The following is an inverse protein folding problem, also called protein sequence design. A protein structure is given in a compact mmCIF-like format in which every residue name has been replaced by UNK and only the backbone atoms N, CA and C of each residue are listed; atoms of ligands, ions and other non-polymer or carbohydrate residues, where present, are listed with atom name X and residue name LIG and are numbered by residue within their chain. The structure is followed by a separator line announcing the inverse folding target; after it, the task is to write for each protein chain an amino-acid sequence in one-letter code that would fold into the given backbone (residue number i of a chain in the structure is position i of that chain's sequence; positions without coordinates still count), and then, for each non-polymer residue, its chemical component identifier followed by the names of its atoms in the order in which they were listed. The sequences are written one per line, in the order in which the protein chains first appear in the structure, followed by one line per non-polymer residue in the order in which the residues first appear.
data_IF_490426377662
#
_entry.id   IF_490426377662
#
_cell.length_a   1.000
_cell.length_b   1.000
_cell.length_c   1.000
_cell.angle_alpha   90.00
_cell.angle_beta   90.00
_cell.angle_gamma   90.00
#
_symmetry.space_group_name_H-M   'P 1'
#
loop_
_entity.id
_entity.type
_entity.pdbx_description
1 polymer ?
#
# COMPACT_ATOMS: atom_id res chain seq x y z
N UNK A 1 -8.27 9.88 -74.79
CA UNK A 1 -9.26 10.01 -73.82
C UNK A 1 -9.17 9.11 -71.98
N UNK A 2 -8.65 7.55 -72.28
CA UNK A 2 -8.42 7.06 -70.82
C UNK A 2 -7.72 8.11 -70.30
N UNK A 3 -6.06 8.45 -70.49
CA UNK A 3 -5.71 9.31 -69.28
C UNK A 3 -6.12 10.39 -68.92
N UNK A 4 -6.97 11.25 -69.69
CA UNK A 4 -7.68 12.50 -69.02
C UNK A 4 -8.70 11.90 -67.93
N UNK A 5 -9.63 10.70 -68.65
CA UNK A 5 -10.01 10.58 -67.40
C UNK A 5 -9.91 10.00 -65.92
N UNK A 6 -8.62 9.38 -65.73
CA UNK A 6 -8.02 8.69 -64.40
C UNK A 6 -7.11 9.70 -64.12
N UNK A 7 -7.31 11.33 -64.58
CA UNK A 7 -6.79 12.35 -64.03
C UNK A 7 -7.76 13.43 -63.54
N UNK A 8 -9.06 13.03 -64.01
CA UNK A 8 -10.06 13.89 -63.12
C UNK A 8 -10.48 12.71 -61.92
N UNK A 9 -10.79 11.78 -62.32
CA UNK A 9 -11.11 10.85 -61.28
C UNK A 9 -10.01 11.14 -59.60
N UNK A 10 -8.78 10.95 -60.22
CA UNK A 10 -7.73 11.07 -59.02
C UNK A 10 -7.94 12.52 -58.11
N UNK A 11 -8.46 13.64 -59.17
CA UNK A 11 -8.88 14.99 -58.27
C UNK A 11 -9.95 14.62 -57.54
N UNK A 12 -10.69 13.99 -58.19
CA UNK A 12 -11.94 14.26 -56.96
C UNK A 12 -11.97 13.41 -56.26
N UNK A 13 -11.11 12.24 -55.76
CA UNK A 13 -10.72 11.68 -54.78
C UNK A 13 -9.90 12.39 -53.81
N UNK A 14 -9.37 13.14 -54.05
CA UNK A 14 -8.38 14.03 -53.54
C UNK A 14 -9.13 14.99 -52.31
N UNK A 15 -10.24 15.18 -53.51
CA UNK A 15 -11.17 16.52 -52.75
C UNK A 15 -12.01 15.89 -51.87
N UNK A 16 -12.16 14.63 -51.89
CA UNK A 16 -13.37 13.48 -51.03
C UNK A 16 -12.52 13.91 -49.82
N UNK A 17 -11.10 13.07 -49.71
CA UNK A 17 -10.33 12.81 -48.86
C UNK A 17 -9.81 14.43 -48.03
N UNK A 18 -10.07 15.24 -48.81
CA UNK A 18 -9.49 16.92 -47.87
C UNK A 18 -11.09 17.26 -47.30
N UNK A 19 -11.99 16.91 -48.07
CA UNK A 19 -13.41 17.21 -47.38
C UNK A 19 -13.65 16.61 -45.98
N UNK A 20 -13.51 14.87 -45.97
CA UNK A 20 -13.26 14.53 -44.76
C UNK A 20 -12.37 14.55 -43.78
N UNK A 21 -11.01 14.81 -44.17
CA UNK A 21 -10.35 15.42 -43.10
C UNK A 21 -10.57 16.44 -42.33
N UNK A 22 -11.47 17.83 -43.30
CA UNK A 22 -11.89 19.22 -42.83
C UNK A 22 -12.76 18.99 -41.85
N UNK A 23 -13.85 18.11 -42.22
CA UNK A 23 -15.07 17.61 -41.14
C UNK A 23 -14.48 16.86 -39.84
N UNK A 24 -13.54 15.95 -40.06
CA UNK A 24 -12.86 15.29 -38.82
C UNK A 24 -12.08 16.15 -38.27
N UNK A 25 -11.55 16.88 -38.75
CA UNK A 25 -10.62 18.03 -37.76
C UNK A 25 -11.92 19.16 -37.03
N UNK A 26 -13.02 19.40 -37.73
CA UNK A 26 -14.00 20.58 -36.78
C UNK A 26 -14.50 19.43 -35.74
N UNK A 27 -14.72 18.34 -36.22
CA UNK A 27 -15.58 17.88 -34.83
C UNK A 27 -14.15 17.51 -33.76
N UNK A 28 -13.04 16.81 -34.11
CA UNK A 28 -11.89 16.90 -33.35
C UNK A 28 -11.97 18.00 -32.32
N UNK A 29 -12.16 19.35 -32.51
CA UNK A 29 -11.67 20.46 -31.96
C UNK A 29 -13.19 20.93 -31.98
N UNK A 30 -14.46 20.52 -31.97
CA UNK A 30 -15.50 21.23 -31.20
C UNK A 30 -15.70 19.70 -30.23
N UNK A 31 -15.07 18.59 -29.99
CA UNK A 31 -15.15 17.84 -28.85
C UNK A 31 -14.12 18.04 -28.16
N UNK A 32 -13.25 18.86 -28.36
CA UNK A 32 -11.68 19.51 -27.39
C UNK A 32 -12.62 20.50 -26.39
N UNK A 33 -13.19 21.50 -26.96
CA UNK A 33 -13.61 22.76 -26.15
C UNK A 33 -14.73 22.04 -25.70
N UNK A 34 -15.83 21.32 -25.95
CA UNK A 34 -16.87 20.69 -24.98
C UNK A 34 -15.95 19.67 -23.89
N UNK A 35 -14.50 19.13 -24.20
CA UNK A 35 -14.32 18.62 -23.12
C UNK A 35 -13.34 19.38 -22.05
N UNK A 36 -12.98 20.33 -22.36
CA UNK A 36 -12.63 21.46 -21.98
C UNK A 36 -13.15 22.23 -20.39
N UNK A 37 -14.33 22.67 -21.41
CA UNK A 37 -15.53 23.19 -20.61
C UNK A 37 -16.13 22.28 -20.01
N UNK A 38 -16.26 21.34 -19.90
CA UNK A 38 -16.70 20.30 -18.60
C UNK A 38 -15.39 19.82 -17.89
N UNK A 39 -14.23 19.85 -18.17
CA UNK A 39 -13.45 20.05 -17.01
C UNK A 39 -13.16 21.39 -16.30
N UNK A 40 -13.73 22.52 -16.95
CA UNK A 40 -13.55 23.73 -15.98
C UNK A 40 -14.78 24.06 -15.35
N UNK A 41 -16.05 23.24 -15.58
CA UNK A 41 -17.60 22.96 -14.69
C UNK A 41 -16.55 21.95 -13.69
N UNK A 42 -16.28 20.89 -14.29
CA UNK A 42 -15.91 20.21 -12.59
C UNK A 42 -15.27 20.76 -11.59
N UNK A 43 -14.05 21.07 -12.22
CA UNK A 43 -13.20 22.06 -11.29
C UNK A 43 -13.66 23.16 -10.45
N UNK A 44 -14.25 23.92 -11.16
CA UNK A 44 -15.42 24.68 -10.50
C UNK A 44 -15.93 24.07 -8.96
N UNK A 45 -17.16 23.21 -9.53
CA UNK A 45 -18.00 22.81 -8.88
C UNK A 45 -17.01 21.89 -7.38
N UNK A 46 -15.95 21.34 -7.84
CA UNK A 46 -15.01 20.82 -6.54
C UNK A 46 -14.18 22.33 -5.79
N UNK A 47 -14.02 23.22 -6.20
CA UNK A 47 -13.69 24.01 -5.56
C UNK A 47 -14.62 25.18 -4.53
N UNK A 48 -16.15 24.81 -5.31
CA UNK A 48 -16.65 25.39 -4.61
C UNK A 48 -17.55 24.54 -3.26
N UNK A 49 -17.07 22.66 -3.17
CA UNK A 49 -16.82 22.37 -2.13
C UNK A 49 -16.21 21.80 -1.30
N UNK A 50 -15.12 22.29 -1.57
CA UNK A 50 -13.69 22.93 -0.81
C UNK A 50 -13.68 23.40 0.15
N UNK A 51 -14.31 25.23 -0.51
CA UNK A 51 -14.49 26.17 -0.05
C UNK A 51 -15.54 26.09 1.71
N UNK A 52 -16.94 25.54 0.74
CA UNK A 52 -17.75 25.14 1.94
C UNK A 52 -17.46 24.04 3.18
N UNK A 53 -16.80 23.05 2.58
CA UNK A 53 -16.28 21.88 3.63
C UNK A 53 -14.88 22.58 4.48
N UNK A 54 -14.08 23.76 4.07
CA UNK A 54 -13.30 24.35 4.76
C UNK A 54 -14.10 25.23 6.26
N UNK A 55 -15.48 25.69 5.40
CA UNK A 55 -16.07 26.99 6.43
C UNK A 55 -16.81 26.30 7.57
N UNK A 56 -17.01 24.79 6.98
CA UNK A 56 -17.70 24.05 8.16
C UNK A 56 -16.84 23.63 9.26
N UNK A 57 -15.29 23.37 8.46
CA UNK A 57 -14.25 22.19 9.34
C UNK A 57 -14.11 23.78 10.26
N UNK A 58 -13.72 24.91 10.06
CA UNK A 58 -13.44 25.84 10.60
C UNK A 58 -14.29 26.02 11.96
N UNK A 59 -15.33 26.23 11.61
CA UNK A 59 -16.86 26.17 12.92
C UNK A 59 -16.43 25.15 13.99
N UNK A 60 -17.07 23.68 13.31
CA UNK A 60 -16.28 23.02 13.87
C UNK A 60 -15.16 23.09 14.93
N UNK A 61 -13.96 23.17 14.35
CA UNK A 61 -12.86 23.44 15.27
C UNK A 61 -12.70 23.93 15.98
N UNK A 62 -13.24 25.38 16.11
CA UNK A 62 -13.98 26.67 16.98
C UNK A 62 -14.13 26.15 18.20
N UNK A 63 -15.29 25.19 17.92
CA UNK A 63 -16.59 24.67 18.67
C UNK A 63 -15.53 23.50 19.48
N UNK A 64 -14.70 22.55 18.81
CA UNK A 64 -14.22 21.69 19.64
C UNK A 64 -13.05 22.35 20.63
N UNK A 65 -12.71 23.40 20.05
CA UNK A 65 -11.63 24.29 20.66
C UNK A 65 -11.67 24.80 22.28
N UNK A 66 -12.55 25.34 22.70
CA UNK A 66 -13.82 26.38 23.13
C UNK A 66 -13.84 24.65 24.00
N UNK A 67 -14.25 23.63 23.96
CA UNK A 67 -14.41 22.35 24.26
C UNK A 67 -13.23 21.98 25.34
N UNK A 68 -12.32 21.78 24.77
CA UNK A 68 -10.97 21.00 25.12
C UNK A 68 -10.71 22.36 25.63
N UNK A 69 -10.53 23.58 25.48
CA UNK A 69 -10.55 24.62 26.94
C UNK A 69 -10.70 24.39 28.24
N UNK A 70 -11.86 24.22 27.97
CA UNK A 70 -12.60 23.96 29.46
C UNK A 70 -11.99 22.80 29.99
N UNK A 71 -11.98 21.38 29.11
CA UNK A 71 -11.37 20.63 30.21
C UNK A 71 -9.56 20.44 30.26
N UNK A 72 -9.02 21.30 29.67
CA UNK A 72 -7.66 21.72 30.38
C UNK A 72 -7.71 22.47 31.91
N UNK A 73 -8.82 23.35 31.74
CA UNK A 73 -9.19 24.16 33.00
C UNK A 73 -9.73 23.54 34.14
N UNK A 74 -10.03 22.14 33.71
CA UNK A 74 -10.94 21.47 34.83
C UNK A 74 -9.18 20.15 35.17
N UNK A 75 -8.61 19.73 34.21
CA UNK A 75 -7.57 18.91 34.69
C UNK A 75 -6.48 20.03 35.45
N UNK A 76 -6.40 20.80 34.95
CA UNK A 76 -5.57 22.15 36.24
C UNK A 76 -6.41 22.12 37.67
N UNK A 77 -7.20 22.34 37.70
CA UNK A 77 -7.51 21.84 39.29
C UNK A 77 -7.11 20.56 40.29
N UNK A 78 -7.18 19.44 39.33
CA UNK A 78 -6.84 18.07 39.62
C UNK A 78 -5.70 17.69 39.81
N UNK A 79 -4.96 18.33 38.93
CA UNK A 79 -3.65 17.78 38.87
C UNK A 79 -2.84 19.00 38.12
N UNK A 80 -1.45 19.09 38.86
CA UNK A 80 -0.03 19.91 39.02
C UNK A 80 0.13 19.91 37.60
N UNK A 81 -0.29 19.91 36.75
CA UNK A 81 0.49 19.85 35.24
C UNK A 81 0.91 21.55 34.45
N UNK A 82 1.91 21.68 34.26
CA UNK A 82 2.19 23.05 33.68
C UNK A 82 1.87 22.98 31.92
N UNK A 83 1.00 23.85 32.47
CA UNK A 83 0.26 24.70 31.31
C UNK A 83 0.84 25.80 30.80
N UNK A 84 1.84 26.60 30.40
CA UNK A 84 2.83 27.20 30.60
C UNK A 84 2.92 26.88 28.73
N UNK A 85 3.63 25.67 28.79
CA UNK A 85 3.83 25.15 27.30
C UNK A 85 2.97 25.26 26.30
N UNK A 86 1.47 24.72 26.68
CA UNK A 86 0.35 24.24 26.09
C UNK A 86 -0.87 25.65 25.71
N UNK A 87 -0.20 26.39 26.68
CA UNK A 87 -0.71 28.16 26.35
C UNK A 87 -0.28 28.38 25.14
N UNK A 88 0.84 28.47 25.67
CA UNK A 88 2.15 29.08 24.28
C UNK A 88 1.88 28.47 22.82
N UNK A 89 1.28 27.30 22.52
CA UNK A 89 1.24 26.72 21.91
C UNK A 89 -0.36 27.14 21.51
N UNK A 90 -1.16 27.14 22.21
CA UNK A 90 -2.39 27.56 22.11
C UNK A 90 -3.07 29.20 21.32
N UNK A 91 -1.89 30.16 21.90
CA UNK A 91 -1.73 31.42 21.37
C UNK A 91 -0.97 31.50 20.40
N UNK A 92 0.01 30.68 20.15
CA UNK A 92 0.37 31.09 18.59
C UNK A 92 -0.52 30.89 17.62
N UNK A 93 -1.89 29.13 17.35
CA UNK A 93 -2.54 29.04 16.58
C UNK A 93 -3.23 29.89 16.12
N UNK A 94 -3.73 30.79 17.61
CA UNK A 94 -5.07 31.58 17.63
C UNK A 94 -4.57 32.70 16.68
N UNK A 95 -2.99 33.40 17.06
CA UNK A 95 -2.27 34.47 16.44
C UNK A 95 -2.35 34.18 14.92
N UNK A 96 -2.38 32.98 14.45
CA UNK A 96 -2.31 32.59 13.02
C UNK A 96 -3.63 32.60 12.13
N UNK A 97 -4.65 32.21 13.15
CA UNK A 97 -5.95 32.21 12.63
C UNK A 97 -6.70 33.69 12.59
N UNK A 98 -6.24 34.56 13.72
CA UNK A 98 -7.09 36.23 13.45
C UNK A 98 -5.91 37.00 12.86
N UNK A 99 -4.85 36.92 12.06
CA UNK A 99 -4.22 37.72 11.86
C UNK A 99 -4.51 37.61 9.97
N UNK A 100 -5.34 37.80 8.99
CA UNK A 100 -5.54 37.78 7.64
C UNK A 100 -4.71 38.88 6.93
N UNK A 101 -4.23 39.50 7.77
CA UNK A 101 -3.79 41.19 6.74
C UNK A 101 -2.28 40.95 5.92
N UNK A 102 -1.76 40.10 5.59
CA UNK A 102 -0.64 40.09 4.76
C UNK A 102 -0.67 39.17 3.45
N UNK A 103 -2.05 39.12 2.64
CA UNK A 103 -2.13 38.36 1.78
C UNK A 103 -2.91 39.35 0.35
N UNK A 104 -2.07 40.01 -0.37
CA UNK A 104 -2.15 40.36 -1.96
C UNK A 104 -2.54 39.06 -2.90
N UNK A 105 -3.44 39.15 -3.40
CA UNK A 105 -4.34 38.27 -4.10
C UNK A 105 -3.10 37.01 -5.10
N UNK A 106 -2.29 37.13 -5.03
CA UNK A 106 -1.74 36.67 -6.26
C UNK A 106 -0.24 35.93 -5.87
N UNK A 107 0.04 35.70 -4.52
CA UNK A 107 1.37 34.74 -4.18
C UNK A 107 0.95 33.95 -3.00
N UNK A 108 0.30 33.07 -3.08
CA UNK A 108 -0.15 32.50 -1.63
C UNK A 108 -1.05 31.23 -1.73
N UNK A 109 -1.56 30.79 -2.94
CA UNK A 109 -2.39 29.39 -3.37
C UNK A 109 -1.13 28.57 -2.42
N UNK A 110 0.02 27.90 -2.67
CA UNK A 110 1.04 27.07 -2.17
C UNK A 110 0.90 26.98 -0.61
N UNK A 111 0.91 27.69 -0.19
CA UNK A 111 0.43 27.89 1.44
C UNK A 111 -0.89 27.25 2.10
N UNK A 112 -1.35 27.83 1.32
CA UNK A 112 -2.98 27.16 1.96
C UNK A 112 -2.63 25.67 1.71
N UNK A 113 -2.85 25.46 0.31
CA UNK A 113 -2.55 23.76 -0.05
C UNK A 113 -1.95 22.96 0.72
N UNK A 114 -0.79 23.83 1.26
CA UNK A 114 -0.26 22.64 2.34
C UNK A 114 -0.73 22.63 3.59
N UNK A 115 -1.47 23.50 4.22
CA UNK A 115 -2.15 23.83 4.87
C UNK A 115 -3.21 22.90 5.22
N UNK A 116 -4.05 23.46 3.73
CA UNK A 116 -5.02 22.50 3.74
C UNK A 116 -4.83 20.77 3.67
N UNK A 117 -3.28 20.08 2.95
CA UNK A 117 -2.86 19.12 3.20
C UNK A 117 -2.13 18.46 4.37
N UNK A 118 -1.84 19.24 5.47
CA UNK A 118 -1.58 19.28 6.77
C UNK A 118 -2.92 19.09 7.38
N UNK A 119 -4.12 19.38 7.17
CA UNK A 119 -5.23 19.23 7.76
C UNK A 119 -6.26 18.40 7.10
N UNK A 120 -6.05 17.79 6.35
CA UNK A 120 -6.56 16.93 5.58
C UNK A 120 -5.61 15.69 6.13
N UNK A 121 -4.44 15.69 6.24
CA UNK A 121 -3.43 14.63 7.26
C UNK A 121 -3.23 14.46 8.44
N UNK A 122 -3.87 15.02 9.34
CA UNK A 122 -4.35 15.49 10.67
C UNK A 122 -5.44 14.94 10.64
N UNK A 123 -6.78 15.08 9.52
CA UNK A 123 -8.09 14.87 9.65
C UNK A 123 -7.84 13.19 9.56
N UNK A 124 -7.02 12.63 9.03
CA UNK A 124 -6.93 11.08 8.38
C UNK A 124 -6.08 10.20 10.31
N UNK A 125 -5.16 11.47 10.56
CA UNK A 125 -5.59 11.00 12.19
C UNK A 125 -6.22 11.12 12.85
N UNK A 126 -7.10 11.85 13.07
CA UNK A 126 -8.15 11.69 13.88
C UNK A 126 -9.41 10.68 13.51
N UNK A 127 -9.48 10.26 12.70
CA UNK A 127 -10.04 8.82 12.41
C UNK A 127 -10.14 8.40 13.91
N UNK A 128 -10.12 8.48 14.68
CA UNK A 128 -10.39 6.57 16.18
C UNK A 128 -10.67 5.74 15.46
N UNK A 129 -10.04 4.77 15.15
CA UNK A 129 -10.63 3.80 15.07
C UNK A 129 -11.67 3.33 16.05
N UNK A 130 -12.51 2.82 15.47
CA UNK A 130 -13.48 2.09 16.17
C UNK A 130 -12.76 1.36 17.09
N UNK A 131 -12.58 1.07 18.52
CA UNK A 131 -12.49 0.38 19.96
C UNK A 131 -12.34 -1.20 20.01
N UNK A 132 -13.76 -0.99 18.99
CA UNK A 132 -14.14 -2.48 19.29
C UNK A 132 -14.07 -3.27 17.68
N UNK A 133 -13.05 -4.06 17.37
CA UNK A 133 -13.26 -4.45 16.23
C UNK A 133 -13.92 -5.51 15.81
N UNK A 134 -14.49 -6.29 14.60
CA UNK A 134 -15.45 -7.16 13.91
C UNK A 134 -14.60 -8.30 13.71
N UNK A 135 -14.92 -9.23 14.03
CA UNK A 135 -14.09 -10.75 13.50
C UNK A 135 -14.96 -10.81 12.28
N UNK A 136 -14.43 -10.57 11.15
CA UNK A 136 -14.35 -11.10 9.32
C UNK A 136 -14.07 -12.41 9.40
N UNK A 137 -13.75 -13.42 9.43
CA UNK A 137 -12.91 -14.04 9.17
C UNK A 137 -12.87 -15.23 10.41
N UNK A 138 -12.56 -16.55 10.39
CA UNK A 138 -12.61 -17.43 11.43
C UNK A 138 -13.47 -17.03 12.93
N UNK A 139 -12.91 -17.29 14.29
CA UNK A 139 -13.25 -17.08 15.45
C UNK A 139 -14.33 -17.79 16.33
N UNK A 140 -13.75 -19.11 15.58
CA UNK A 140 -14.53 -20.56 16.30
C UNK A 140 -13.61 -21.71 16.55
N UNK A 141 -12.29 -21.63 17.51
CA UNK A 141 -11.72 -21.99 17.72
C UNK A 141 -10.24 -23.00 16.25
N UNK A 142 -9.59 -23.39 17.34
CA UNK A 142 -8.89 -24.06 16.12
C UNK A 142 -9.04 -25.11 15.96
N UNK A 143 -9.69 -25.83 14.77
CA UNK A 143 -10.16 -26.98 14.35
C UNK A 143 -10.21 -26.65 12.70
N UNK A 144 -10.74 -28.27 11.99
CA UNK A 144 -10.39 -28.35 10.56
C UNK A 144 -11.72 -27.65 10.06
N UNK A 145 -12.77 -26.94 10.22
CA UNK A 145 -14.15 -26.37 9.80
C UNK A 145 -13.64 -24.95 9.12
N UNK A 146 -14.30 -25.24 7.79
CA UNK A 146 -14.36 -24.26 6.95
C UNK A 146 -14.56 -22.61 7.69
N UNK A 147 -14.89 -22.19 8.88
CA UNK A 147 -14.85 -21.63 10.06
C UNK A 147 -14.08 -21.29 10.69
N UNK A 148 -13.27 -22.10 10.77
CA UNK A 148 -11.94 -22.19 11.57
C UNK A 148 -10.52 -22.25 11.39
N UNK A 149 -9.50 -21.48 11.51
CA UNK A 149 -8.30 -21.30 11.37
C UNK A 149 -7.55 -21.42 12.18
N UNK A 150 -6.49 -21.87 11.83
CA UNK A 150 -5.14 -22.32 12.91
C UNK A 150 -3.63 -21.96 12.16
N UNK A 151 -3.40 -21.32 13.28
CA UNK A 151 -1.99 -20.26 12.72
C UNK A 151 -1.83 -19.78 11.34
N UNK A 152 -2.11 -18.57 10.90
CA UNK A 152 -2.76 -18.12 9.85
C UNK A 152 -1.07 -16.39 9.75
N UNK A 153 -0.75 -16.99 8.44
CA UNK A 153 0.51 -16.53 8.19
C UNK A 153 0.10 -14.89 7.65
N UNK A 154 0.41 -15.21 6.30
CA UNK A 154 -0.17 -14.00 5.27
C UNK A 154 -1.68 -13.92 4.73
N UNK A 155 -1.82 -12.78 4.39
CA UNK A 155 -3.20 -12.77 3.98
C UNK A 155 -3.34 -11.53 2.74
N UNK A 156 -4.15 -11.84 1.96
CA UNK A 156 -4.03 -10.76 1.09
C UNK A 156 -6.00 -10.23 0.58
N UNK A 157 -6.17 -9.14 0.49
CA UNK A 157 -7.21 -8.58 0.20
C UNK A 157 -7.58 -7.77 -1.30
N UNK A 158 -8.64 -8.95 -2.03
CA UNK A 158 -9.04 -8.16 -3.87
C UNK A 158 -9.57 -6.83 -3.59
N UNK A 159 -9.56 -6.25 -4.95
CA UNK A 159 -10.46 -4.97 -5.09
C UNK A 159 -12.00 -5.26 -4.33
N UNK A 160 -12.53 -6.36 -4.68
CA UNK A 160 -13.98 -7.11 -3.75
C UNK A 160 -13.95 -6.95 -2.58
N UNK A 161 -12.88 -6.86 -2.05
CA UNK A 161 -12.99 -6.93 -0.36
C UNK A 161 -13.18 -8.61 0.48
N UNK A 162 -12.45 -9.80 -0.98
CA UNK A 162 -12.26 -10.84 -0.62
C UNK A 162 -10.99 -11.28 0.24
N UNK A 163 -10.98 -11.68 1.53
CA UNK A 163 -9.85 -12.27 1.91
C UNK A 163 -9.46 -14.00 1.68
N UNK A 164 -8.19 -13.66 1.37
CA UNK A 164 -7.34 -15.06 1.03
C UNK A 164 -6.32 -14.94 2.42
N UNK A 165 -6.16 -16.26 2.53
CA UNK A 165 -5.69 -16.50 4.15
C UNK A 165 -4.86 -17.23 4.00
N UNK A 166 -3.25 -17.83 4.23
CA UNK A 166 -2.68 -18.57 4.30
C UNK A 166 -2.40 -19.29 6.08
N UNK A 167 -3.55 -20.19 5.59
CA UNK A 167 -3.97 -21.26 6.89
C UNK A 167 -2.65 -22.44 7.03
N UNK A 168 -1.58 -21.85 7.44
CA UNK A 168 -0.13 -22.88 7.48
C UNK A 168 -0.47 -24.07 8.04
N UNK A 169 -1.05 -24.45 9.67
CA UNK A 169 -1.31 -25.90 10.00
C UNK A 169 -2.21 -26.44 9.12
N UNK A 170 -3.44 -25.83 8.75
CA UNK A 170 -4.34 -26.45 8.12
C UNK A 170 -3.86 -26.83 6.80
N UNK A 171 -3.06 -26.80 6.07
CA UNK A 171 -2.00 -26.96 4.74
C UNK A 171 -2.83 -26.13 3.50
N UNK A 172 -3.44 -25.13 3.77
CA UNK A 172 -4.79 -24.93 2.68
C UNK A 172 -4.63 -22.94 2.45
N UNK A 173 -5.05 -22.92 1.55
CA UNK A 173 -5.59 -21.44 1.43
C UNK A 173 -7.33 -21.16 1.69
N UNK A 174 -7.88 -20.59 1.97
CA UNK A 174 -9.17 -20.43 2.36
C UNK A 174 -9.29 -18.80 1.80
N UNK A 175 -9.92 -18.69 0.94
CA UNK A 175 -10.85 -17.55 0.41
C UNK A 175 -12.02 -17.29 1.81
N UNK A 176 -12.66 -15.98 2.16
CA UNK A 176 -13.26 -15.67 2.92
C UNK A 176 -14.03 -14.43 1.38
N UNK A 177 -15.24 -14.71 1.29
CA UNK A 177 -15.64 -13.78 0.28
C UNK A 177 -16.50 -12.25 1.05
N UNK A 178 -16.47 -11.32 0.67
CA UNK A 178 -17.19 -10.35 1.47
C UNK A 178 -18.39 -10.76 1.90
N UNK A 179 -18.32 -10.19 3.39
CA UNK A 179 -19.39 -10.00 4.45
C UNK A 179 -19.85 -12.05 4.15
N UNK A 180 -19.30 -12.98 3.42
CA UNK A 180 -19.76 -14.37 3.73
C UNK A 180 -19.39 -14.61 5.23
N UNK A 181 -20.07 -15.60 5.68
CA UNK A 181 -20.30 -16.67 7.14
C UNK A 181 -19.25 -17.32 7.29
N UNK A 182 -18.50 -17.66 6.66
CA UNK A 182 -17.97 -19.25 5.83
C UNK A 182 -16.73 -18.75 4.82
N UNK A 183 -15.56 -19.40 5.10
CA UNK A 183 -14.48 -19.26 4.13
C UNK A 183 -14.56 -20.57 3.01
N UNK A 184 -14.02 -20.69 2.02
CA UNK A 184 -13.75 -21.63 1.27
C UNK A 184 -12.49 -22.16 0.90
N UNK A 185 -12.04 -23.59 1.09
CA UNK A 185 -10.71 -23.95 0.68
C UNK A 185 -10.62 -23.70 -0.69
N UNK A 186 -9.72 -23.26 -1.36
CA UNK A 186 -9.60 -23.10 -2.51
C UNK A 186 -8.16 -23.60 -2.87
N UNK A 187 -6.92 -23.80 -2.42
CA UNK A 187 -5.80 -24.90 -2.68
C UNK A 187 -5.59 -25.49 -1.32
N UNK A 188 -5.20 -26.71 -1.36
CA UNK A 188 -4.84 -27.22 -0.73
C UNK A 188 -5.76 -28.16 -0.08
N UNK A 189 -6.94 -28.66 -0.54
CA UNK A 189 -8.28 -29.60 0.05
C UNK A 189 -7.57 -30.58 0.35
N UNK A 190 -7.17 -31.04 -0.29
CA UNK A 190 -5.94 -32.81 0.07
C UNK A 190 -5.11 -33.13 1.31
N UNK A 191 -5.18 -31.85 1.64
CA UNK A 191 -4.51 -32.25 3.27
C UNK A 191 -3.08 -31.72 2.87
N UNK A 192 -2.23 -32.03 4.06
CA UNK A 192 -0.57 -31.86 4.00
C UNK A 192 -0.20 -32.51 2.78
N UNK A 193 1.04 -32.55 2.25
CA UNK A 193 1.78 -33.25 1.31
C UNK A 193 2.42 -32.08 -0.02
N UNK A 194 3.12 -33.09 -0.90
CA UNK A 194 3.51 -32.28 -1.77
C UNK A 194 3.08 -32.63 -3.16
N UNK A 195 1.73 -33.82 -3.69
CA UNK A 195 1.25 -33.21 -4.55
C UNK A 195 0.95 -31.80 -5.17
N UNK A 196 0.76 -32.18 -6.61
CA UNK A 196 0.33 -30.61 -7.36
C UNK A 196 -0.94 -29.77 -6.77
N UNK A 197 -1.70 -30.84 -6.22
CA UNK A 197 -3.31 -30.81 -5.49
C UNK A 197 -3.09 -30.84 -3.75
N UNK A 198 -2.01 -30.36 -3.47
CA UNK A 198 -1.47 -30.30 -2.02
C UNK A 198 -0.95 -29.41 -1.44
N UNK A 199 -0.64 -28.75 -0.10
CA UNK A 199 0.87 -28.02 0.31
C UNK A 199 0.97 -28.62 1.77
N UNK A 200 1.81 -27.77 1.94
CA UNK A 200 3.15 -28.25 3.25
C UNK A 200 3.43 -26.79 4.05
N UNK A 201 2.34 -26.04 4.79
CA UNK A 201 2.22 -24.62 5.66
C UNK A 201 2.56 -23.62 4.74
N UNK A 202 1.54 -23.41 4.23
CA UNK A 202 1.71 -22.06 3.56
C UNK A 202 2.13 -21.00 4.02
N UNK A 203 2.78 -19.61 3.64
CA UNK A 203 3.21 -18.92 4.42
C UNK A 203 2.96 -17.66 3.63
N UNK A 204 2.45 -17.53 2.31
CA UNK A 204 1.43 -16.38 2.06
C UNK A 204 0.88 -16.78 0.71
N UNK A 205 0.08 -15.60 0.51
CA UNK A 205 -0.67 -15.67 -0.69
C UNK A 205 -1.27 -14.54 -1.54
N UNK A 206 -0.66 -14.46 -2.59
CA UNK A 206 -1.08 -13.21 -2.98
C UNK A 206 -2.39 -13.31 -4.64
N UNK A 207 -2.68 -12.58 -5.12
CA UNK A 207 -3.97 -12.50 -6.44
C UNK A 207 -3.21 -12.06 -7.42
N UNK A 208 -2.89 -12.49 -8.67
CA UNK A 208 -3.07 -11.87 -10.02
C UNK A 208 -4.14 -11.45 -10.48
N UNK A 209 -3.88 -10.55 -10.28
CA UNK A 209 -5.53 -9.28 -10.34
C UNK A 209 -5.32 -9.84 -12.44
N UNK A 210 -4.60 -10.48 -13.11
CA UNK A 210 -4.95 -9.92 -14.51
C UNK A 210 -5.66 -11.42 -14.89
N UNK A 211 -5.17 -12.41 -14.19
CA UNK A 211 -5.80 -13.68 -14.92
C UNK A 211 -6.89 -14.20 -13.98
N UNK A 212 -6.76 -13.85 -12.16
CA UNK A 212 -7.67 -14.37 -11.48
C UNK A 212 -6.89 -15.33 -10.79
N UNK A 213 -5.50 -15.89 -10.76
CA UNK A 213 -5.11 -17.04 -10.09
C UNK A 213 -4.16 -16.49 -8.91
N UNK A 214 -4.12 -17.58 -8.12
CA UNK A 214 -3.67 -16.90 -6.51
C UNK A 214 -2.03 -17.93 -6.99
N UNK A 215 -1.41 -17.30 -6.13
CA UNK A 215 0.25 -17.12 -5.76
C UNK A 215 0.46 -17.80 -4.79
N UNK A 216 1.18 -18.89 -4.44
CA UNK A 216 1.41 -19.10 -3.24
C UNK A 216 2.77 -19.44 -3.10
N UNK A 217 2.77 -19.14 -1.70
CA UNK A 217 4.48 -19.37 -0.75
C UNK A 217 4.15 -21.21 -0.23
N UNK A 218 4.44 -21.91 -0.83
CA UNK A 218 4.16 -23.32 -0.02
C UNK A 218 5.65 -23.90 -0.04
N UNK A 219 5.91 -23.48 1.62
CA UNK A 219 7.15 -23.05 1.85
C UNK A 219 8.13 -24.55 2.68
N UNK A 220 7.15 -25.25 3.24
CA UNK A 220 7.69 -26.48 3.38
C UNK A 220 7.80 -27.52 2.30
N UNK A 221 7.26 -27.27 1.06
CA UNK A 221 7.65 -28.16 0.08
C UNK A 221 8.45 -27.30 -0.78
N UNK A 222 8.99 -26.25 -0.48
CA UNK A 222 9.99 -25.05 -1.25
C UNK A 222 9.88 -25.14 -2.35
N UNK A 223 8.87 -24.49 -2.93
CA UNK A 223 7.87 -24.01 -3.95
C UNK A 223 7.38 -22.92 -4.02
N UNK A 224 7.04 -22.13 -4.82
CA UNK A 224 6.01 -21.15 -5.45
C UNK A 224 5.28 -21.70 -6.69
N UNK A 225 3.99 -21.98 -5.97
CA UNK A 225 2.96 -21.93 -7.33
C UNK A 225 1.87 -21.75 -7.64
N UNK A 226 1.57 -21.16 -8.64
CA UNK A 226 0.38 -20.52 -9.03
C UNK A 226 -0.84 -21.83 -9.21
N UNK A 227 -1.97 -21.12 -8.54
CA UNK A 227 -3.57 -22.12 -8.73
C UNK A 227 -4.25 -21.10 -9.45
N UNK A 228 -4.87 -21.67 -10.60
CA UNK A 228 -5.81 -21.32 -11.59
C UNK A 228 -6.71 -22.13 -11.51
N UNK A 229 -8.05 -22.15 -11.38
CA UNK A 229 -9.10 -23.43 -10.68
C UNK A 229 -8.74 -24.48 -10.50
N UNK A 230 -8.31 -25.44 -11.27
CA UNK A 230 -8.24 -26.66 -11.23
C UNK A 230 -6.60 -26.72 -12.18
N UNK A 231 -5.99 -25.98 -12.52
CA UNK A 231 -4.70 -26.45 -13.05
C UNK A 231 -3.65 -25.40 -11.81
N UNK A 232 -3.01 -26.28 -11.70
CA UNK A 232 -1.81 -25.74 -11.22
C UNK A 232 -0.32 -26.02 -11.91
N UNK A 233 0.56 -24.99 -11.27
CA UNK A 233 1.75 -24.65 -12.15
C UNK A 233 2.81 -24.34 -10.83
N UNK A 234 4.13 -24.99 -11.18
CA UNK A 234 4.80 -24.74 -9.99
C UNK A 234 5.64 -23.54 -10.87
N UNK A 235 5.62 -22.67 -10.34
CA UNK A 235 6.36 -21.36 -10.66
C UNK A 235 7.74 -21.07 -10.27
N UNK A 236 8.16 -21.44 -9.32
CA UNK A 236 9.58 -21.80 -8.83
C UNK A 236 9.72 -23.05 -8.20
N UNK A 237 11.09 -23.53 -7.90
CA UNK A 237 11.54 -24.70 -7.52
C UNK A 237 12.37 -24.30 -6.58
N UNK A 238 12.73 -25.25 -5.67
CA UNK A 238 13.79 -25.36 -5.05
C UNK A 238 13.97 -23.60 -3.61
N UNK A 239 13.05 -22.98 -3.72
CA UNK A 239 12.99 -21.95 -3.11
C UNK A 239 12.76 -22.15 -1.70
N UNK A 240 13.61 -21.70 -0.32
CA UNK A 240 12.84 -21.88 0.87
C UNK A 240 12.32 -20.48 0.94
N UNK A 241 11.05 -20.46 0.77
CA UNK A 241 10.02 -19.30 0.62
C UNK A 241 9.08 -18.56 1.53
N UNK A 242 9.01 -17.68 1.86
CA UNK A 242 7.81 -16.85 3.01
C UNK A 242 7.34 -16.06 2.53
N UNK A 243 7.34 -14.93 1.91
CA UNK A 243 6.74 -14.00 2.05
C UNK A 243 6.75 -13.27 -0.02
N UNK A 244 5.23 -12.86 -0.02
CA UNK A 244 5.29 -12.69 -1.59
C UNK A 244 4.97 -11.23 -2.05
N UNK A 245 5.07 -10.57 -2.69
CA UNK A 245 4.22 -9.42 -3.54
C UNK A 245 4.50 -9.51 -4.88
N UNK A 246 3.99 -8.46 -5.56
CA UNK A 246 4.06 -8.70 -6.80
C UNK A 246 3.62 -6.98 -7.24
N UNK A 247 4.51 -6.53 -8.47
CA UNK A 247 4.38 -4.94 -8.72
C UNK A 247 3.16 -4.69 -9.91
N UNK A 248 3.08 -3.40 -10.11
CA UNK A 248 2.10 -3.17 -11.44
C UNK A 248 3.09 -3.63 -12.76
N UNK A 249 4.30 -3.62 -13.05
CA UNK A 249 4.68 -4.08 -13.94
C UNK A 249 4.98 -5.49 -14.69
N UNK A 250 4.34 -6.33 -13.00
CA UNK A 250 4.37 -7.50 -13.63
C UNK A 250 5.58 -8.63 -13.37
N UNK A 251 6.07 -7.88 -11.93
CA UNK A 251 7.40 -8.59 -11.48
C UNK A 251 6.79 -9.62 -10.08
N UNK A 252 7.08 -10.79 -9.91
CA UNK A 252 6.38 -11.33 -8.82
C UNK A 252 8.42 -11.27 -8.05
N UNK A 253 7.94 -10.98 -6.56
CA UNK A 253 9.29 -11.03 -5.81
C UNK A 253 8.68 -12.13 -4.60
N UNK A 254 10.09 -12.52 -3.96
CA UNK A 254 10.17 -14.00 -3.16
C UNK A 254 10.93 -13.44 -2.31
N UNK A 255 11.02 -14.09 -0.79
CA UNK A 255 11.69 -13.72 -0.02
C UNK A 255 12.17 -15.35 0.02
N UNK A 256 13.78 -15.30 0.73
CA UNK A 256 14.44 -17.43 0.69
C UNK A 256 15.05 -16.48 2.38
N UNK A 257 14.53 -17.31 3.42
CA UNK A 257 14.72 -17.59 4.41
C UNK A 257 15.93 -18.27 4.13
N UNK A 258 16.43 -19.17 3.73
CA UNK A 258 17.45 -19.96 3.76
C UNK A 258 18.75 -19.37 3.34
N UNK A 259 18.22 -18.72 2.12
CA UNK A 259 19.48 -18.02 1.71
C UNK A 259 19.60 -16.65 2.16
N UNK A 260 18.66 -15.85 2.83
CA UNK A 260 18.44 -14.56 3.48
C UNK A 260 18.57 -13.30 2.38
N UNK A 261 17.72 -13.71 1.10
CA UNK A 261 18.18 -12.89 0.36
C UNK A 261 16.35 -12.70 -0.52
N UNK A 262 16.29 -11.45 -1.04
CA UNK A 262 14.48 -11.52 -1.91
C UNK A 262 15.25 -11.38 -3.30
N UNK A 263 14.40 -12.54 -4.25
CA UNK A 263 14.50 -12.57 -5.46
C UNK A 263 13.17 -12.21 -6.23
N UNK A 264 13.25 -11.54 -7.48
CA UNK A 264 12.31 -11.41 -8.23
C UNK A 264 12.13 -11.49 -10.01
N UNK A 265 11.13 -12.50 -9.88
CA UNK A 265 10.89 -12.72 -11.23
C UNK A 265 10.27 -12.47 -12.52
N UNK A 266 10.15 -11.90 -13.64
CA UNK A 266 9.05 -11.44 -14.47
C UNK A 266 8.25 -12.73 -14.70
N UNK A 267 6.72 -12.33 -14.34
CA UNK A 267 5.96 -13.35 -14.50
C UNK A 267 5.68 -13.72 -16.20
N UNK A 268 5.91 -15.12 -15.97
CA UNK A 268 5.89 -15.62 -17.19
C UNK A 268 7.11 -16.71 -17.60
N UNK A 269 8.47 -16.16 -17.13
CA UNK A 269 9.73 -15.99 -16.91
C UNK A 269 10.54 -16.30 -15.96
N UNK A 270 10.12 -18.23 -15.07
CA UNK A 270 10.83 -18.69 -13.76
C UNK A 270 11.67 -19.59 -14.45
N UNK A 271 12.33 -19.59 -15.37
CA UNK A 271 13.17 -20.82 -16.23
C UNK A 271 14.45 -20.08 -15.59
N UNK A 272 14.64 -19.11 -14.92
CA UNK A 272 16.17 -18.23 -14.24
C UNK A 272 15.88 -18.12 -12.96
N UNK A 273 17.40 -18.17 -12.20
CA UNK A 273 17.21 -18.33 -11.01
C UNK A 273 16.62 -16.77 -10.26
N UNK A 274 16.08 -16.14 -11.38
CA UNK A 274 15.74 -14.88 -11.04
C UNK A 274 16.86 -13.67 -10.17
N UNK A 275 16.51 -12.69 -10.40
CA UNK A 275 17.57 -11.34 -9.82
C UNK A 275 17.21 -10.88 -8.40
N UNK A 276 18.71 -11.53 -7.54
CA UNK A 276 18.06 -10.60 -5.79
C UNK A 276 18.13 -9.08 -6.40
N UNK A 277 17.68 -8.53 -5.53
CA UNK A 277 16.94 -7.26 -5.42
C UNK A 277 17.32 -6.60 -3.74
N UNK A 278 17.67 -8.16 -3.08
CA UNK A 278 17.49 -7.59 -1.39
C UNK A 278 18.85 -8.93 -1.01
N UNK A 279 19.58 -8.07 -0.26
CA UNK A 279 20.33 -9.38 0.51
C UNK A 279 21.05 -10.08 -0.05
N UNK A 280 22.10 -9.61 -0.90
CA UNK A 280 23.16 -10.01 -2.18
C UNK A 280 24.11 -10.80 -1.03
N UNK A 281 24.12 -10.32 0.06
CA UNK A 281 25.51 -11.20 0.59
C UNK A 281 25.17 -12.16 1.85
N UNK A 282 26.09 -12.91 2.00
CA UNK A 282 25.45 -14.25 3.54
C UNK A 282 24.90 -13.23 4.33
N UNK A 283 24.25 -14.14 4.76
CA UNK A 283 23.69 -13.82 6.26
C UNK A 283 24.12 -12.91 7.21
N UNK A 284 23.64 -11.91 7.45
CA UNK A 284 24.35 -10.93 8.72
C UNK A 284 23.31 -9.61 8.85
N UNK A 285 23.63 -8.90 9.33
CA UNK A 285 23.66 -7.38 10.17
C UNK A 285 23.80 -6.54 8.79
N UNK A 286 24.54 -6.10 8.30
CA UNK A 286 25.38 -4.84 7.38
C UNK A 286 23.78 -4.35 6.43
N UNK A 287 23.93 -3.21 6.12
CA UNK A 287 23.18 -2.70 5.21
C UNK A 287 22.93 -3.59 3.95
N UNK A 288 24.08 -4.26 3.01
CA UNK A 288 23.77 -5.31 2.28
C UNK A 288 23.32 -6.57 2.90
N UNK A 289 22.80 -7.18 3.66
CA UNK A 289 22.25 -8.23 4.31
C UNK A 289 20.98 -8.65 4.92
N UNK A 290 20.78 -9.72 4.78
CA UNK A 290 19.40 -10.09 5.63
C UNK A 290 19.81 -11.49 6.43
N UNK A 291 18.67 -11.25 7.98
CA UNK A 291 18.88 -12.85 8.10
C UNK A 291 17.14 -13.37 8.99
N UNK A 292 16.99 -14.28 7.91
CA UNK A 292 15.69 -15.02 8.18
C UNK A 292 14.54 -13.46 7.53
N UNK A 293 15.09 -13.27 6.03
CA UNK A 293 13.43 -12.17 5.52
C UNK A 293 12.70 -13.26 5.33
N UNK A 294 10.87 -12.44 5.92
CA UNK A 294 10.02 -12.67 6.06
C UNK A 294 9.05 -12.17 4.97
N UNK A 295 7.76 -11.63 5.45
CA UNK A 295 7.56 -10.85 4.87
C UNK A 295 8.19 -9.62 3.43
N UNK A 296 7.42 -9.18 2.79
CA UNK A 296 7.91 -8.07 1.81
C UNK A 296 6.43 -7.24 1.72
N UNK A 297 7.09 -6.13 1.05
CA UNK A 297 6.03 -5.23 0.34
C UNK A 297 7.09 -4.22 -1.08
N UNK A 298 6.01 -4.32 -1.86
CA UNK A 298 6.63 -3.59 -3.47
C UNK A 298 6.17 -1.74 -3.44
N UNK A 299 6.81 -1.07 -3.31
CA UNK A 299 6.24 0.08 -3.53
C UNK A 299 6.38 0.99 -5.15
N UNK A 300 5.54 1.77 -5.45
CA UNK A 300 4.87 2.00 -6.87
C UNK A 300 6.52 2.41 -7.43
N UNK A 301 7.58 2.94 -6.84
CA UNK A 301 8.87 2.74 -7.13
C UNK A 301 9.98 1.47 -7.18
N UNK A 302 9.12 0.20 -7.13
CA UNK A 302 9.84 -0.84 -7.15
C UNK A 302 11.12 -1.07 -5.99
N UNK A 303 10.73 0.18 -5.60
CA UNK A 303 11.39 -0.47 -4.15
C UNK A 303 10.64 -1.25 -2.85
N UNK A 304 11.95 -2.45 -2.36
CA UNK A 304 11.37 -3.54 -1.61
C UNK A 304 11.87 -3.16 0.01
N UNK A 305 10.39 -3.66 0.39
CA UNK A 305 10.64 -3.22 1.97
C UNK A 305 10.43 -4.66 2.54
N UNK A 306 11.61 -4.94 3.54
CA UNK A 306 12.00 -6.75 3.82
C UNK A 306 11.65 -7.01 5.63
N UNK A 307 11.04 -7.69 6.47
CA UNK A 307 11.28 -7.63 7.33
C UNK A 307 12.18 -8.63 7.78
N UNK A 308 12.92 -8.05 7.82
CA UNK A 308 14.59 -8.83 8.50
C UNK A 308 14.14 -9.43 9.67
N UNK A 309 13.63 -10.91 9.80
CA UNK A 309 12.92 -10.56 11.45
C UNK A 309 13.81 -10.77 12.11
N UNK A 310 15.82 -11.76 11.88
CA UNK A 310 16.74 -12.20 12.92
C UNK A 310 16.88 -10.68 13.17
N UNK A 311 17.05 -9.70 12.50
CA UNK A 311 18.26 -8.36 12.94
C UNK A 311 16.38 -7.46 13.51
N UNK A 312 15.92 -8.06 13.73
CA UNK A 312 14.76 -7.08 14.24
C UNK A 312 14.61 -5.73 14.10
N UNK A 313 14.23 -5.66 12.63
CA UNK A 313 14.20 -4.46 11.82
C UNK A 313 13.64 -4.58 10.20
N UNK A 314 13.25 -3.30 9.68
CA UNK A 314 12.82 -3.47 8.39
C UNK A 314 13.84 -2.84 7.42
N UNK A 315 14.06 -3.45 6.68
CA UNK A 315 15.54 -2.83 5.55
C UNK A 315 14.42 -2.15 4.25
N UNK A 316 14.61 -1.41 3.62
CA UNK A 316 14.17 -0.88 2.53
C UNK A 316 15.45 -0.14 1.45
N UNK A 317 15.14 -1.77 -0.06
CA UNK A 317 16.13 -1.20 -0.70
C UNK A 317 15.37 -0.18 -2.00
N UNK A 318 15.79 0.61 -2.53
CA UNK A 318 15.77 1.02 -3.39
C UNK A 318 15.84 0.23 -5.20
N UNK A 319 15.03 0.40 -5.92
CA UNK A 319 15.38 -0.14 -7.06
C UNK A 319 16.46 0.02 -7.32
N UNK A 320 17.06 -1.51 -7.73
CA UNK A 320 18.60 -2.07 -8.34
C UNK A 320 19.62 -1.35 -7.06
N UNK A 321 19.38 -0.94 -6.04
CA UNK A 321 20.20 -0.60 -5.15
C UNK A 321 21.16 -1.67 -4.68
N UNK A 322 22.66 -1.19 -4.08
CA UNK A 322 23.32 -2.60 -3.68
C UNK A 322 22.95 -3.04 -2.11
N UNK A 323 22.88 -1.82 -1.35
CA UNK A 323 22.29 -1.81 0.16
C UNK A 323 21.10 -1.32 0.08
N UNK A 324 20.41 -1.99 1.22
CA UNK A 324 19.12 -1.10 1.63
C UNK A 324 19.82 0.13 3.36
N UNK A 325 18.54 0.34 3.59
CA UNK A 325 18.25 1.37 4.51
C UNK A 325 17.78 0.99 5.75
N UNK A 326 17.80 0.87 6.72
CA UNK A 326 16.71 0.59 8.01
C UNK A 326 15.54 1.54 8.20
N UNK A 327 14.76 0.98 7.95
CA UNK A 327 12.92 1.77 8.02
C UNK A 327 12.21 1.76 9.28
N UNK A 328 12.82 1.04 9.55
CA UNK A 328 12.20 0.90 11.21
C UNK A 328 12.80 0.02 12.43
N UNK A 329 12.99 -0.29 13.42
CA UNK A 329 14.16 -0.85 14.11
C UNK A 329 15.22 -0.52 14.20
N UNK A 330 16.09 -1.92 14.20
CA UNK A 330 17.46 -1.85 14.10
C UNK A 330 18.27 -1.69 15.35
N UNK A 331 17.47 -1.02 16.47
CA UNK A 331 18.24 -0.59 17.88
C UNK A 331 17.90 -1.85 18.92
N UNK A 332 18.47 -3.14 17.96
CA UNK A 332 18.18 -4.56 19.09
C UNK A 332 16.98 -4.76 19.29
N UNK A 333 16.63 -5.63 19.35
CA UNK A 333 15.27 -6.83 20.19
C UNK A 333 14.63 -5.94 21.34
N UNK A 334 13.34 -5.82 21.19
CA UNK A 334 12.86 -5.12 22.51
C UNK A 334 11.86 -4.34 22.20
N UNK A 335 11.34 -3.70 23.17
CA UNK A 335 9.67 -3.37 23.11
C UNK A 335 9.55 -1.66 23.16
N UNK A 336 10.48 -1.11 23.57
CA UNK A 336 10.92 0.49 22.98
C UNK A 336 10.02 0.68 21.66
N UNK A 337 9.54 1.99 21.80
CA UNK A 337 8.93 2.41 20.39
C UNK A 337 10.00 2.64 19.18
N UNK A 338 11.31 2.59 19.18
CA UNK A 338 12.30 2.49 18.38
C UNK A 338 12.82 0.76 18.31
N UNK A 339 12.60 0.18 18.46
CA UNK A 339 13.00 -1.42 18.75
C UNK A 339 11.68 -2.20 18.21
N UNK A 340 11.79 -3.48 17.89
CA UNK A 340 11.20 -4.57 17.09
C UNK A 340 11.63 -5.53 17.90
N UNK A 341 10.74 -6.87 18.11
CA UNK A 341 10.81 -8.39 18.33
C UNK A 341 10.41 -9.28 17.17
N UNK A 342 11.32 -9.75 16.39
CA UNK A 342 10.63 -10.42 15.33
C UNK A 342 9.96 -10.07 14.30
N UNK A 343 10.00 -8.83 13.71
CA UNK A 343 9.17 -8.69 12.73
C UNK A 343 8.78 -9.33 11.47
N UNK A 344 7.09 -9.56 11.17
CA UNK A 344 6.42 -10.32 10.31
C UNK A 344 5.75 -8.94 9.42
N UNK A 345 4.88 -9.48 9.13
CA UNK A 345 3.82 -8.73 7.64
C UNK A 345 4.32 -7.57 7.72
N UNK A 346 4.82 -6.56 6.71
CA UNK A 346 4.66 -5.10 6.75
C UNK A 346 4.25 -4.88 5.10
N UNK A 347 3.88 -3.48 5.70
CA UNK A 347 3.08 -2.70 4.88
C UNK A 347 3.44 -1.27 4.51
N UNK A 348 3.11 -0.45 3.01
CA UNK A 348 3.12 0.56 3.05
C UNK A 348 2.28 1.28 2.86
N UNK A 349 1.82 2.82 3.52
CA UNK A 349 0.51 3.30 2.66
C UNK A 349 1.31 4.53 1.53
N UNK A 350 0.00 4.71 1.28
CA UNK A 350 0.49 6.05 -0.26
C UNK A 350 1.06 7.14 0.37
N UNK A 351 0.98 7.15 1.99
CA UNK A 351 2.04 8.76 2.49
C UNK A 351 3.45 8.30 2.82
N UNK A 352 3.90 7.14 2.42
CA UNK A 352 4.97 6.28 2.77
C UNK A 352 5.05 6.04 4.50
N UNK A 353 4.13 5.44 5.08
CA UNK A 353 3.95 5.37 6.18
C UNK A 353 4.14 4.04 6.41
N UNK A 354 5.06 3.10 7.33
CA UNK A 354 5.54 1.70 7.66
C UNK A 354 4.29 1.14 8.60
N UNK A 355 3.77 0.20 8.23
CA UNK A 355 3.30 -0.54 9.43
C UNK A 355 3.18 -2.07 9.21
N UNK A 356 4.17 -2.66 10.52
CA UNK A 356 4.12 -3.59 10.76
C UNK A 356 3.94 -4.57 11.74
N UNK A 357 4.11 -5.41 11.62
CA UNK A 357 3.25 -6.47 12.78
C UNK A 357 4.79 -6.96 13.83
N UNK A 358 4.89 -6.13 14.62
CA UNK A 358 6.20 -6.41 15.58
C UNK A 358 5.57 -7.92 16.62
N UNK A 359 5.73 -9.17 16.40
CA UNK A 359 4.88 -10.36 16.49
C UNK A 359 5.13 -10.93 17.96
N UNK A 360 6.48 -11.06 18.75
CA UNK A 360 6.75 -11.02 19.99
C UNK A 360 6.24 -10.04 20.78
N UNK A 361 5.67 -8.93 20.56
CA UNK A 361 5.92 -7.85 21.57
C UNK A 361 3.73 -7.75 20.93
N UNK A 362 3.23 -8.74 20.60
CA UNK A 362 2.12 -8.42 20.41
C UNK A 362 1.66 -7.43 19.70
N UNK A 363 2.18 -6.42 18.89
CA UNK A 363 1.64 -5.12 18.60
C UNK A 363 1.84 -4.53 17.19
N UNK A 364 1.05 -4.01 16.41
CA UNK A 364 1.11 -2.97 15.32
C UNK A 364 1.96 -1.62 15.84
N UNK A 365 3.14 -1.91 14.42
CA UNK A 365 3.70 -0.41 15.07
C UNK A 365 3.70 0.30 13.39
N UNK A 366 3.42 1.66 14.01
CA UNK A 366 3.63 2.37 12.38
C UNK A 366 4.43 3.38 12.83
N UNK A 367 5.95 3.61 11.46
CA UNK A 367 6.63 4.62 11.85
C UNK A 367 6.48 5.59 10.68
N UNK A 368 6.07 6.90 10.86
CA UNK A 368 5.87 7.69 9.93
C UNK A 368 7.30 8.43 9.28
N UNK A 369 6.87 7.82 8.24
CA UNK A 369 7.84 8.84 7.41
C UNK A 369 8.17 10.35 7.79
N UNK A 370 9.41 10.33 8.22
CA UNK A 370 9.80 12.13 8.63
C UNK A 370 10.21 12.53 6.86
N UNK A 371 9.24 13.10 6.55
CA UNK A 371 9.04 14.21 5.73
C UNK A 371 10.55 15.17 5.91
N UNK A 372 11.76 15.20 5.46
CA UNK A 372 12.62 15.72 5.97
C UNK A 372 12.52 17.52 5.25
N UNK A 373 11.68 18.16 5.76
CA UNK A 373 11.51 19.65 5.16
C UNK A 373 12.98 19.71 4.80
N UNK A 374 13.14 20.01 3.49
CA UNK A 374 14.46 20.62 3.06
C UNK A 374 14.48 22.12 3.36
N UNK A 375 14.87 22.69 4.08
CA UNK A 375 15.44 24.03 4.05
C UNK A 375 15.64 24.67 2.84
N UNK A 376 14.85 25.38 2.53
CA UNK A 376 15.13 26.13 1.30
C UNK A 376 16.31 27.20 1.72
N UNK A 377 17.41 27.26 0.93
CA UNK A 377 18.77 28.06 1.57
C UNK A 377 17.95 29.58 1.07
N UNK A 378 18.58 30.45 2.38
CA UNK A 378 18.44 31.12 2.04
C UNK A 378 18.97 32.73 0.80
#
# INVERSE_FOLDING_TARGET
MAMANNKTHNEEFKQRINEKNHSLTKHINQWERNSIEIIQQKAQKCREILIKSSETLIYDTKKKFNGISEQIKQIHRENEIDLNYLKNQLANIVEELNNPRNNSPQQNSQPIIDEISIISLKKSKLNKWKQNAITVAGGNREEQELNELSHLHGIFIDKNKNIFIADCTNHCIVEWKHNAKEGQIIAGRNGKGDRMDQLNCPTDVIVDQQNHSIIIADSLNRRVIQWLNQNQQILIHNIDCYGLAMDKQGYLYVSDIVKNEVRRWKMGEYNTEGIIVAGRNEKGDQLNQLHYPTFIFVDKDQSVYVSDCFNNRVMKWKKDANEGTIVAGGNGCGENLNQLAFPQGVIVDDLGQIYMADWRNHRIMCWXNSVQFHSIPS
#
